data_IF_864910394756
#
_entry.id   IF_864910394756
#
_cell.length_a   1.000
_cell.length_b   1.000
_cell.length_c   1.000
_cell.angle_alpha   90.00
_cell.angle_beta   90.00
_cell.angle_gamma   90.00
#
_symmetry.space_group_name_H-M   'P 1'
#
loop_
_entity.id
_entity.type
_entity.pdbx_description
1 polymer ?
#
# COMPACT_ATOMS: atom_id res chain seq x y z
N UNK A 1 -4.83 0.15 -16.21
CA UNK A 1 -5.36 -1.22 -16.45
C UNK A 1 -7.06 -1.45 -16.06
N UNK A 2 -7.66 -2.21 -16.12
CA UNK A 2 -8.76 -3.10 -15.30
C UNK A 2 -8.78 -2.74 -14.20
N UNK A 3 -9.84 -3.43 -13.39
CA UNK A 3 -9.80 -3.52 -11.75
C UNK A 3 -9.06 -4.80 -11.57
N UNK A 4 -9.50 -6.02 -12.82
CA UNK A 4 -9.06 -7.45 -12.99
C UNK A 4 -7.90 -6.99 -12.74
N UNK A 5 -7.12 -6.70 -13.81
CA UNK A 5 -5.71 -6.51 -13.99
C UNK A 5 -4.63 -6.16 -12.83
N UNK A 6 -5.31 -5.10 -12.02
CA UNK A 6 -4.62 -4.39 -10.95
C UNK A 6 -4.83 -5.65 -9.70
N UNK A 7 -5.71 -6.35 -9.41
CA UNK A 7 -6.08 -7.41 -8.74
C UNK A 7 -5.12 -8.29 -9.14
N UNK A 8 -4.67 -8.54 -10.18
CA UNK A 8 -4.11 -9.63 -10.65
C UNK A 8 -2.27 -9.62 -10.38
N UNK A 9 -2.29 -8.13 -10.74
CA UNK A 9 -0.78 -8.13 -10.16
C UNK A 9 -0.57 -7.73 -9.00
N UNK A 10 -1.25 -7.67 -8.48
CA UNK A 10 -1.24 -7.60 -6.49
C UNK A 10 -0.90 -9.32 -6.08
N UNK A 11 -1.68 -10.43 -6.83
CA UNK A 11 -1.52 -11.59 -6.22
C UNK A 11 0.11 -11.91 -5.87
N UNK A 12 0.60 -11.42 -7.21
CA UNK A 12 1.93 -11.90 -7.16
C UNK A 12 2.92 -11.00 -6.31
N UNK A 13 2.49 -10.09 -6.29
CA UNK A 13 3.62 -9.11 -4.96
C UNK A 13 2.83 -9.43 -3.38
N UNK A 14 1.46 -9.93 -3.02
CA UNK A 14 0.90 -10.25 -2.09
C UNK A 14 2.16 -12.21 -1.79
N UNK A 15 1.78 -12.96 -3.26
CA UNK A 15 2.78 -14.00 -2.66
C UNK A 15 3.80 -13.98 -2.08
N UNK A 16 4.67 -12.85 -2.89
CA UNK A 16 6.14 -12.55 -2.48
C UNK A 16 6.60 -12.10 -1.19
N UNK A 17 5.69 -10.96 -1.02
CA UNK A 17 5.79 -9.93 0.04
C UNK A 17 5.24 -10.89 1.47
N UNK A 18 4.70 -11.91 1.21
CA UNK A 18 4.12 -13.04 2.96
C UNK A 18 5.21 -13.93 2.88
N UNK A 19 6.01 -14.65 1.92
CA UNK A 19 7.18 -15.27 2.32
C UNK A 19 8.63 -14.50 2.84
N UNK A 20 8.44 -13.40 1.93
CA UNK A 20 9.39 -12.15 2.45
C UNK A 20 9.42 -12.15 3.67
N UNK A 21 8.34 -11.89 4.54
CA UNK A 21 7.91 -11.38 5.82
C UNK A 21 7.22 -12.26 6.89
N UNK A 22 7.32 -13.77 6.10
CA UNK A 22 6.58 -14.86 7.12
C UNK A 22 5.36 -14.04 7.88
N UNK A 23 4.84 -13.89 7.15
CA UNK A 23 3.20 -13.59 7.28
C UNK A 23 2.20 -14.51 6.69
N UNK A 24 1.25 -14.95 6.88
CA UNK A 24 -0.12 -15.71 6.84
C UNK A 24 -1.06 -14.85 5.93
N UNK A 25 -2.14 -15.50 5.68
CA UNK A 25 -3.15 -15.18 4.93
C UNK A 25 -4.46 -14.47 5.46
N UNK A 26 -4.42 -15.04 7.09
CA UNK A 26 -5.24 -14.26 8.17
C UNK A 26 -5.06 -12.97 8.74
N UNK A 27 -3.48 -12.93 8.55
CA UNK A 27 -2.50 -11.85 9.24
C UNK A 27 -3.22 -10.72 7.81
N UNK A 28 -2.94 -10.47 7.10
CA UNK A 28 -3.29 -9.73 5.74
C UNK A 28 -4.67 -9.44 4.77
N UNK A 29 -5.12 -10.34 4.52
CA UNK A 29 -6.38 -10.75 3.89
C UNK A 29 -7.19 -9.74 4.18
N UNK A 30 -6.95 -9.29 5.28
CA UNK A 30 -8.56 -8.19 5.55
C UNK A 30 -7.78 -6.80 5.91
N UNK A 31 -6.83 -6.44 4.91
CA UNK A 31 -6.38 -4.85 4.87
C UNK A 31 -7.03 -4.12 3.79
N UNK A 32 -7.96 -4.67 2.85
CA UNK A 32 -8.62 -4.06 1.62
C UNK A 32 -10.11 -3.72 2.62
N UNK A 33 -10.36 -4.83 4.14
CA UNK A 33 -11.64 -4.18 4.64
C UNK A 33 -11.07 -3.60 5.65
N UNK A 34 -9.62 -2.81 5.75
CA UNK A 34 -10.03 -1.80 6.75
C UNK A 34 -9.15 -2.28 8.41
N UNK A 35 -8.79 -3.81 8.35
CA UNK A 35 -8.77 -4.84 9.41
C UNK A 35 -7.05 -4.64 9.49
N UNK A 36 -6.28 -3.68 10.28
CA UNK A 36 -4.87 -3.50 9.99
C UNK A 36 -4.52 -4.07 11.11
N UNK A 37 -3.86 -5.44 11.13
CA UNK A 37 -2.93 -6.02 12.01
C UNK A 37 -1.85 -5.29 12.83
N UNK A 38 -2.09 -4.54 13.76
CA UNK A 38 -0.60 -4.04 14.39
C UNK A 38 0.87 -5.08 15.05
N UNK A 39 1.17 -5.79 14.05
CA UNK A 39 2.16 -6.79 14.16
C UNK A 39 3.42 -6.47 12.98
N UNK A 40 4.63 -6.33 13.69
CA UNK A 40 5.43 -5.97 12.71
C UNK A 40 5.66 -6.47 11.62
N UNK A 41 5.61 -7.64 11.67
CA UNK A 41 5.55 -8.43 10.30
C UNK A 41 4.78 -8.20 8.95
N UNK A 42 3.57 -7.92 10.08
CA UNK A 42 2.22 -7.06 8.75
C UNK A 42 2.66 -6.02 8.26
N UNK A 43 3.53 -4.80 9.21
CA UNK A 43 4.00 -3.55 8.49
C UNK A 43 4.89 -4.01 7.64
N UNK A 44 5.62 -4.96 8.07
CA UNK A 44 6.66 -5.01 7.13
C UNK A 44 5.97 -5.51 5.39
N UNK A 45 5.39 -6.18 5.85
CA UNK A 45 4.31 -6.68 4.48
C UNK A 45 3.75 -5.70 3.73
N UNK A 46 3.51 -4.46 4.35
CA UNK A 46 2.94 -3.53 3.52
C UNK A 46 4.40 -2.37 2.79
N UNK A 47 5.13 -2.19 3.91
CA UNK A 47 6.47 -1.89 3.17
C UNK A 47 6.95 -2.56 1.98
N UNK A 48 6.87 -4.02 2.18
CA UNK A 48 7.32 -5.08 0.99
C UNK A 48 6.50 -4.45 -0.17
N UNK A 49 5.42 -4.67 -0.55
CA UNK A 49 4.46 -4.08 -1.47
C UNK A 49 4.70 -2.66 -2.12
N UNK A 50 5.28 -1.68 -0.91
CA UNK A 50 5.80 -0.32 -1.55
C UNK A 50 6.76 -0.38 -2.16
N UNK A 51 7.91 -1.37 -1.86
CA UNK A 51 9.28 -1.48 -2.32
C UNK A 51 9.23 -1.98 -3.52
N UNK A 52 8.31 -2.83 -3.89
CA UNK A 52 8.23 -4.03 -5.00
C UNK A 52 7.47 -2.95 -6.14
N UNK A 53 7.03 -2.05 -5.67
CA UNK A 53 6.02 -0.90 -6.71
C UNK A 53 7.00 0.25 -6.99
N UNK A 54 8.42 0.41 -5.89
CA UNK A 54 9.10 1.77 -6.47
C UNK A 54 9.08 2.72 -5.73
N UNK A 55 7.78 2.81 -4.57
CA UNK A 55 7.37 4.09 -4.21
C UNK A 55 8.14 4.03 -3.17
N UNK A 56 8.65 3.42 -2.42
CA UNK A 56 9.99 3.66 -1.13
C UNK A 56 11.09 3.98 -1.96
N UNK A 57 11.73 5.05 -1.84
CA UNK A 57 13.06 5.61 -2.15
C UNK A 57 13.89 5.81 -0.95
N UNK A 58 15.39 5.40 -1.19
CA UNK A 58 15.92 6.01 0.18
C UNK A 58 15.42 5.79 1.38
N UNK A 59 14.98 4.83 1.66
CA UNK A 59 14.37 4.10 2.69
C UNK A 59 13.15 5.08 3.74
N UNK A 60 12.58 6.22 2.39
CA UNK A 60 11.16 6.56 2.65
C UNK A 60 10.06 6.63 1.48
N UNK A 61 9.08 7.12 1.71
CA UNK A 61 8.09 6.86 1.05
C UNK A 61 7.73 8.14 0.01
N UNK A 62 8.19 8.03 -0.86
CA UNK A 62 7.96 9.03 -2.32
C UNK A 62 7.32 9.13 -2.98
N UNK A 63 6.36 10.32 -2.56
CA UNK A 63 5.00 10.82 -3.42
C UNK A 63 4.75 11.15 -4.92
N UNK A 64 5.82 11.32 -5.30
CA UNK A 64 6.11 11.38 -6.70
C UNK A 64 5.76 9.77 -7.39
N UNK A 65 6.58 9.10 -6.59
CA UNK A 65 6.73 7.51 -7.06
C UNK A 65 5.47 7.10 -6.75
N UNK A 66 4.63 7.22 -5.76
CA UNK A 66 3.29 6.70 -5.59
C UNK A 66 2.24 7.79 -6.45
N UNK A 67 2.15 8.87 -7.41
CA UNK A 67 1.54 9.30 -8.39
C UNK A 67 1.60 8.94 -9.76
N UNK A 68 3.38 8.56 -9.61
CA UNK A 68 3.38 7.70 -11.37
C UNK A 68 2.99 6.41 -11.17
N UNK A 69 3.28 5.76 -10.05
CA UNK A 69 2.01 3.85 -9.92
C UNK A 69 0.60 4.31 -10.15
N UNK A 70 0.49 5.10 -9.37
CA UNK A 70 -1.45 5.30 -9.68
C UNK A 70 -1.51 5.36 -10.88
N UNK A 71 -1.01 6.36 -12.09
CA UNK A 71 -1.21 6.47 -13.28
C UNK A 71 -0.47 5.13 -14.52
N UNK A 72 0.63 4.83 -13.82
CA UNK A 72 0.55 3.33 -14.52
C UNK A 72 -0.31 2.01 -14.17
N UNK A 73 -0.86 2.12 -13.16
CA UNK A 73 -1.67 0.73 -12.28
C UNK A 73 -3.00 1.17 -12.25
N UNK A 74 -3.77 2.40 -12.20
CA UNK A 74 -5.00 2.38 -11.48
C UNK A 74 -5.49 2.65 -12.65
N UNK A 75 -7.02 2.00 -12.09
CA UNK A 75 -8.04 2.00 -13.78
C UNK A 75 -8.38 3.85 -13.53
N UNK A 76 -8.80 4.10 -14.85
CA UNK A 76 -9.27 5.39 -14.68
C UNK A 76 -10.16 6.07 -13.90
N UNK A 77 -11.35 4.93 -13.28
CA UNK A 77 -12.41 5.31 -12.27
C UNK A 77 -11.64 5.58 -10.91
N UNK A 78 -10.33 5.12 -10.94
CA UNK A 78 -9.87 4.90 -9.49
C UNK A 78 -9.15 6.18 -9.18
N UNK A 79 -8.32 6.71 -9.96
CA UNK A 79 -6.86 7.30 -10.32
C UNK A 79 -7.01 8.66 -9.58
N UNK A 80 -8.23 9.28 -9.57
CA UNK A 80 -8.37 10.79 -9.01
C UNK A 80 -8.28 10.26 -7.82
N UNK A 81 -9.38 9.43 -7.14
CA UNK A 81 -9.31 9.58 -5.62
C UNK A 81 -8.11 8.87 -5.01
N UNK A 82 -7.74 8.00 -5.93
CA UNK A 82 -6.21 7.54 -5.24
C UNK A 82 -4.97 8.36 -5.15
N UNK A 83 -5.09 9.74 -6.30
CA UNK A 83 -4.30 10.58 -6.12
C UNK A 83 -4.30 11.76 -4.33
N UNK A 84 -5.77 11.99 -4.72
CA UNK A 84 -5.94 12.27 -3.45
C UNK A 84 -5.69 11.95 -2.42
N UNK A 85 -6.03 10.39 -2.07
CA UNK A 85 -5.90 9.67 -0.93
C UNK A 85 -4.36 9.65 -0.71
N UNK A 86 -3.43 9.98 -1.95
CA UNK A 86 -2.10 9.92 -1.88
C UNK A 86 -1.72 11.36 -1.17
N UNK A 87 -1.86 12.12 -1.96
CA UNK A 87 -1.48 13.95 -1.45
C UNK A 87 -2.20 14.17 0.02
N UNK A 88 -3.29 13.53 0.60
CA UNK A 88 -3.52 13.75 1.73
C UNK A 88 -2.81 12.76 2.88
N UNK A 89 -2.36 12.02 2.31
CA UNK A 89 -1.61 10.95 3.37
C UNK A 89 -0.28 11.19 2.98
N UNK A 90 0.34 12.21 2.56
CA UNK A 90 2.01 11.92 2.20
C UNK A 90 2.99 12.55 3.43
N UNK A 91 2.32 13.21 4.15
CA UNK A 91 2.82 13.49 5.42
C UNK A 91 2.83 12.67 6.91
N UNK A 92 2.13 11.60 6.56
CA UNK A 92 2.03 10.58 7.88
C UNK A 92 3.51 10.00 8.20
N UNK A 93 3.78 9.80 7.17
CA UNK A 93 5.55 9.04 7.10
C UNK A 93 6.51 9.97 8.45
N UNK A 94 6.27 10.67 8.53
CA UNK A 94 7.22 11.81 9.00
C UNK A 94 7.40 11.41 10.58
N UNK A 95 5.98 10.94 11.05
CA UNK A 95 6.19 10.69 12.56
C UNK A 95 6.54 9.21 12.85
N UNK A 96 7.29 8.16 12.01
CA UNK A 96 8.04 6.97 11.84
C UNK A 96 9.59 7.09 11.57
N UNK A 97 9.96 6.80 12.32
CA UNK A 97 11.58 6.31 11.78
C UNK A 97 11.53 5.02 10.92
N UNK A 98 10.78 4.26 11.68
CA UNK A 98 10.76 2.90 10.88
C UNK A 98 10.02 2.74 9.74
N UNK A 99 10.42 2.25 8.63
CA UNK A 99 10.12 2.40 7.00
C UNK A 99 8.76 1.47 7.19
N UNK A 100 8.57 0.30 8.09
CA UNK A 100 7.54 -0.29 8.24
C UNK A 100 5.98 -0.27 8.46
N UNK A 101 6.84 0.71 10.10
CA UNK A 101 5.67 1.77 10.96
C UNK A 101 5.24 2.69 10.13
N UNK A 102 5.90 3.36 9.27
CA UNK A 102 5.39 4.84 8.06
C UNK A 102 4.67 3.83 7.06
N UNK A 103 5.17 2.79 6.63
CA UNK A 103 4.55 2.16 5.39
C UNK A 103 2.98 1.59 6.16
N UNK A 104 3.30 1.13 6.87
CA UNK A 104 1.41 0.43 7.71
C UNK A 104 0.82 1.93 8.27
N UNK A 105 1.06 2.89 8.76
CA UNK A 105 0.61 3.98 9.26
C UNK A 105 -0.06 5.33 7.82
N UNK A 106 1.15 5.07 6.89
CA UNK A 106 -0.06 5.70 5.37
C UNK A 106 -1.04 4.67 4.77
N UNK A 107 -0.81 3.66 4.58
CA UNK A 107 -1.83 2.63 3.81
C UNK A 107 -2.97 2.55 5.10
N UNK A 108 -2.88 2.82 5.80
CA UNK A 108 -4.27 3.12 6.71
C UNK A 108 -5.00 4.04 6.60
N UNK A 109 -3.68 5.53 6.49
CA UNK A 109 -4.86 7.02 6.50
C UNK A 109 -5.10 6.67 4.43
N UNK A 110 -4.47 6.22 3.87
CA UNK A 110 -5.33 5.39 2.53
C UNK A 110 -6.13 5.30 2.33
N UNK A 111 -6.76 3.82 3.35
CA UNK A 111 -7.92 3.30 3.64
C UNK A 111 -8.88 4.36 4.20
N UNK A 112 -8.41 4.61 5.03
CA UNK A 112 -9.02 5.64 6.30
C UNK A 112 -10.22 7.08 5.31
N UNK A 113 -9.20 7.17 4.32
CA UNK A 113 -9.69 8.67 3.51
C UNK A 113 -10.70 8.12 3.02
N UNK A 114 -10.68 7.26 1.98
CA UNK A 114 -11.53 6.60 1.02
C UNK A 114 -11.74 4.87 0.76
N UNK A 115 -12.70 4.35 1.79
CA UNK A 115 -12.41 3.06 1.92
C UNK A 115 -12.96 2.17 0.81
N UNK A 116 -13.90 2.24 -0.07
CA UNK A 116 -14.49 1.52 -1.20
C UNK A 116 -14.11 2.09 -2.60
N UNK A 117 -12.85 2.86 -2.68
CA UNK A 117 -11.72 2.86 -3.41
C UNK A 117 -10.35 2.28 -3.52
N UNK A 118 -10.29 1.74 -2.03
CA UNK A 118 -8.72 1.19 -1.56
C UNK A 118 -8.69 0.07 -2.29
N UNK A 119 -7.73 0.12 -2.81
CA UNK A 119 -6.97 -1.61 -3.07
C UNK A 119 -5.62 -1.95 -2.78
N UNK A 120 -5.70 -3.11 -2.31
CA UNK A 120 -4.32 -3.54 -1.59
C UNK A 120 -4.16 -5.12 -1.83
N UNK A 121 -2.74 -4.95 -2.04
CA UNK A 121 -2.33 -6.43 -2.56
C UNK A 121 -2.28 -7.40 -1.22
#
# INVERSE_FOLDING_TARGET
MSRQQLKNSGKMLKKNCMSKNQVTEDQIGSIEKGKFVEDKKVMCYIACIFEMTNVIKNNKLNYDASIKQIDLMYPPDLKESAKAAAEKCKDVQKKYKDICEASYWTAKCLYDFKPEDFIFA
#
